data_IF_028292533529
#
_entry.id   IF_028292533529
#
_cell.length_a   1.000
_cell.length_b   1.000
_cell.length_c   1.000
_cell.angle_alpha   90.00
_cell.angle_beta   90.00
_cell.angle_gamma   90.00
#
_symmetry.space_group_name_H-M   'P 1'
#
loop_
_entity.id
_entity.type
_entity.pdbx_description
1 polymer ?
#
# COMPACT_ATOMS: atom_id res chain seq x y z
N UNK A 1 -14.70 -23.65 35.42
CA UNK A 1 -14.86 -22.37 34.67
C UNK A 1 -13.35 -21.79 34.89
N UNK A 2 -12.61 -22.49 33.95
CA UNK A 2 -11.55 -21.34 33.37
C UNK A 2 -11.74 -19.72 33.50
N UNK A 3 -11.30 -19.26 34.36
CA UNK A 3 -11.50 -17.72 34.01
C UNK A 3 -11.12 -17.11 32.65
N UNK A 4 -11.84 -16.61 32.12
CA UNK A 4 -10.87 -15.94 30.84
C UNK A 4 -9.99 -14.84 31.14
N UNK A 5 -9.21 -15.24 30.74
CA UNK A 5 -7.62 -14.78 31.00
C UNK A 5 -7.42 -13.07 30.21
N UNK A 6 -7.79 -12.37 30.52
CA UNK A 6 -8.02 -11.04 29.58
C UNK A 6 -6.42 -10.47 29.02
N UNK A 7 -5.54 -11.07 29.84
CA UNK A 7 -4.34 -10.51 29.50
C UNK A 7 -3.79 -11.59 28.38
N UNK A 8 -4.27 -12.36 28.62
CA UNK A 8 -3.69 -13.66 27.56
C UNK A 8 -4.47 -13.11 25.83
N UNK A 9 -5.60 -12.50 26.03
CA UNK A 9 -6.50 -12.25 25.05
C UNK A 9 -5.66 -11.18 24.45
N UNK A 10 -5.60 -10.22 25.47
CA UNK A 10 -4.80 -8.54 24.76
C UNK A 10 -3.65 -8.79 24.06
N UNK A 11 -2.72 -9.81 24.73
CA UNK A 11 -1.72 -10.19 24.16
C UNK A 11 -1.58 -11.20 22.47
N UNK A 12 -2.66 -12.01 22.34
CA UNK A 12 -3.16 -12.53 21.20
C UNK A 12 -3.11 -10.97 20.31
N UNK A 13 -4.50 -10.38 20.49
CA UNK A 13 -4.62 -9.18 19.74
C UNK A 13 -3.53 -8.33 19.49
N UNK A 14 -2.99 -8.30 20.29
CA UNK A 14 -1.56 -7.28 20.13
C UNK A 14 -0.57 -7.58 19.29
N UNK A 15 -0.15 -9.30 19.17
CA UNK A 15 0.81 -10.12 18.65
C UNK A 15 0.17 -9.95 17.14
N UNK A 16 -1.20 -10.69 16.65
CA UNK A 16 -1.96 -10.54 15.37
C UNK A 16 -1.79 -8.80 15.14
N UNK A 17 -1.91 -7.70 15.28
CA UNK A 17 -1.40 -6.22 15.01
C UNK A 17 -0.22 -6.51 14.69
N UNK A 18 1.19 -6.49 15.48
CA UNK A 18 2.19 -6.77 15.27
C UNK A 18 2.34 -7.73 14.01
N UNK A 19 2.47 -8.52 14.19
CA UNK A 19 2.67 -9.19 13.13
C UNK A 19 2.08 -8.61 11.82
N UNK A 20 0.77 -8.45 11.56
CA UNK A 20 0.52 -8.06 10.29
C UNK A 20 1.02 -6.55 10.11
N UNK A 21 0.90 -5.69 10.95
CA UNK A 21 1.73 -4.19 10.56
C UNK A 21 3.41 -4.64 9.90
N UNK A 22 3.51 -5.57 10.36
CA UNK A 22 5.19 -5.79 10.17
C UNK A 22 5.35 -6.12 8.76
N UNK A 23 4.53 -6.81 8.08
CA UNK A 23 4.51 -8.00 6.71
C UNK A 23 3.65 -6.71 5.80
N UNK A 24 2.68 -6.08 6.57
CA UNK A 24 2.27 -4.71 5.55
C UNK A 24 3.30 -3.84 5.14
N UNK A 25 4.22 -3.42 6.16
CA UNK A 25 4.85 -2.08 6.16
C UNK A 25 6.60 -2.61 5.13
N UNK A 26 6.40 -4.26 5.09
CA UNK A 26 7.71 -4.56 4.33
C UNK A 26 7.12 -5.27 3.16
N UNK A 27 5.59 -5.29 2.60
CA UNK A 27 4.89 -5.35 1.69
C UNK A 27 4.83 -3.77 0.74
N UNK A 28 4.83 -2.98 1.62
CA UNK A 28 4.78 -1.51 0.66
C UNK A 28 5.85 -1.11 0.83
N UNK A 29 7.18 -1.77 1.88
CA UNK A 29 8.42 -0.92 1.13
C UNK A 29 9.10 -2.07 -0.54
N UNK A 30 8.36 -3.13 -0.36
CA UNK A 30 9.10 -3.78 -1.51
C UNK A 30 8.38 -3.27 -2.60
N UNK A 31 7.25 -3.08 -2.87
CA UNK A 31 6.39 -2.28 -3.79
C UNK A 31 7.07 -0.76 -4.44
N UNK A 32 7.49 -0.27 -3.26
CA UNK A 32 8.13 1.11 -3.43
C UNK A 32 9.11 0.73 -4.22
N UNK A 33 10.28 -0.10 -3.81
CA UNK A 33 11.83 -0.56 -4.31
C UNK A 33 11.51 -0.87 -6.21
N UNK A 34 10.21 -1.93 -6.07
CA UNK A 34 10.29 -3.05 -7.16
C UNK A 34 9.54 -1.92 -8.16
N UNK A 35 8.72 -1.35 -8.12
CA UNK A 35 7.78 -0.53 -8.85
C UNK A 35 8.16 0.88 -8.78
N UNK A 36 7.22 1.84 -7.80
CA UNK A 36 7.12 3.19 -7.76
C UNK A 36 8.49 3.55 -8.06
N UNK A 37 9.84 3.63 -7.19
CA UNK A 37 10.67 4.15 -8.15
C UNK A 37 11.44 4.01 -8.72
N UNK A 38 10.95 2.77 -9.56
CA UNK A 38 11.68 2.38 -11.12
C UNK A 38 10.82 2.67 -12.30
N UNK A 39 9.60 2.76 -11.68
CA UNK A 39 8.60 4.03 -13.16
C UNK A 39 8.52 5.20 -13.00
N UNK A 40 9.06 6.00 -11.68
CA UNK A 40 9.29 7.59 -11.66
C UNK A 40 10.25 7.58 -12.06
N UNK A 41 11.19 7.30 -12.23
CA UNK A 41 12.36 7.13 -12.27
C UNK A 41 12.26 7.14 -14.06
N UNK A 42 12.02 6.11 -14.42
CA UNK A 42 11.46 6.25 -16.45
C UNK A 42 10.89 7.38 -16.68
N UNK A 43 10.00 7.77 -16.05
CA UNK A 43 9.16 9.11 -16.16
C UNK A 43 10.06 10.36 -16.01
N UNK A 44 10.84 10.50 -15.47
CA UNK A 44 11.65 11.72 -15.38
C UNK A 44 12.51 11.36 -16.60
N UNK A 45 13.27 10.14 -16.73
CA UNK A 45 14.08 9.88 -17.92
C UNK A 45 13.34 10.65 -19.22
N UNK A 46 11.75 9.88 -19.47
CA UNK A 46 11.21 10.49 -20.49
C UNK A 46 10.75 11.82 -20.67
N UNK A 47 10.54 12.49 -19.66
CA UNK A 47 10.29 14.24 -19.51
C UNK A 47 11.56 14.78 -19.78
N UNK A 48 13.21 13.92 -19.28
CA UNK A 48 14.72 14.53 -19.97
C UNK A 48 14.61 14.15 -21.86
N UNK A 49 14.11 13.27 -21.92
CA UNK A 49 14.32 13.61 -23.72
C UNK A 49 12.97 14.26 -24.34
N UNK A 50 11.80 14.47 -23.81
CA UNK A 50 11.16 15.77 -24.32
C UNK A 50 11.85 17.31 -24.57
N UNK A 51 11.87 17.24 -23.05
CA UNK A 51 13.33 18.60 -23.08
C UNK A 51 15.00 18.97 -24.06
N UNK A 52 14.83 17.41 -24.11
CA UNK A 52 16.05 17.18 -25.48
C UNK A 52 15.52 17.51 -26.77
N UNK A 53 14.42 17.14 -26.73
CA UNK A 53 13.61 16.71 -27.85
C UNK A 53 13.41 18.24 -28.75
N UNK A 54 12.40 19.14 -27.75
CA UNK A 54 12.31 20.41 -27.75
C UNK A 54 13.77 21.50 -28.14
N UNK A 55 14.15 21.29 -27.47
CA UNK A 55 15.94 21.76 -27.52
C UNK A 55 16.57 21.68 -29.09
N UNK A 56 16.57 20.72 -29.62
CA UNK A 56 17.31 20.47 -31.03
C UNK A 56 16.07 20.80 -32.29
N UNK A 57 14.62 21.30 -32.02
CA UNK A 57 13.81 21.16 -32.60
C UNK A 57 12.97 19.93 -33.50
N UNK A 58 13.30 19.12 -32.54
CA UNK A 58 12.11 17.79 -33.44
C UNK A 58 10.85 17.97 -33.16
N UNK A 59 10.71 18.53 -31.58
CA UNK A 59 9.32 18.61 -31.05
C UNK A 59 9.20 20.16 -31.22
N UNK A 60 8.02 20.43 -31.87
CA UNK A 60 7.47 21.94 -31.34
C UNK A 60 6.77 22.00 -30.05
N UNK A 61 6.09 23.17 -29.30
CA UNK A 61 6.12 23.34 -28.37
C UNK A 61 4.90 22.92 -27.82
N UNK A 62 3.82 23.14 -28.63
CA UNK A 62 2.61 22.11 -28.40
C UNK A 62 2.71 20.62 -27.98
N UNK A 63 3.80 19.93 -29.25
CA UNK A 63 4.05 18.61 -28.88
C UNK A 63 4.81 18.22 -27.95
N UNK A 64 5.77 19.38 -27.12
CA UNK A 64 6.30 18.85 -26.22
C UNK A 64 5.17 18.93 -24.85
N UNK A 65 4.59 19.92 -24.63
CA UNK A 65 3.41 20.29 -23.53
C UNK A 65 2.90 18.73 -23.63
N UNK A 66 1.62 18.62 -24.94
CA UNK A 66 0.81 17.43 -24.73
C UNK A 66 1.45 15.80 -24.51
N UNK A 67 3.03 16.01 -24.62
CA UNK A 67 3.63 14.67 -24.38
C UNK A 67 3.99 14.88 -22.81
N UNK A 68 4.58 16.12 -22.10
CA UNK A 68 4.49 16.76 -21.03
C UNK A 68 3.51 16.29 -19.77
N UNK A 69 2.39 16.33 -20.67
CA UNK A 69 1.00 15.96 -19.47
C UNK A 69 0.50 14.56 -19.69
N UNK A 70 1.01 13.74 -20.97
CA UNK A 70 0.66 12.27 -20.39
C UNK A 70 1.78 11.52 -19.73
N UNK A 71 2.96 12.69 -19.29
CA UNK A 71 3.99 12.15 -18.56
C UNK A 71 3.24 12.26 -16.88
N UNK A 72 3.17 13.59 -16.53
CA UNK A 72 2.37 13.50 -15.83
C UNK A 72 1.01 13.17 -15.27
N UNK A 73 0.16 12.81 -16.13
CA UNK A 73 -0.59 11.82 -16.10
C UNK A 73 -0.42 10.24 -15.39
N UNK A 74 0.60 10.14 -16.13
CA UNK A 74 1.23 8.66 -15.83
C UNK A 74 2.16 8.27 -14.26
N UNK A 75 2.70 9.66 -13.88
CA UNK A 75 2.83 9.76 -12.70
C UNK A 75 1.80 10.30 -11.40
N UNK A 76 0.49 10.18 -11.80
CA UNK A 76 -0.64 10.35 -10.94
C UNK A 76 -1.11 9.17 -11.08
N UNK A 77 -1.08 8.65 -11.95
CA UNK A 77 -1.39 6.98 -12.05
C UNK A 77 -0.77 6.24 -11.19
N UNK A 78 0.53 6.01 -11.18
CA UNK A 78 1.61 5.40 -10.28
C UNK A 78 1.25 5.69 -8.54
N UNK A 79 1.24 6.70 -8.46
CA UNK A 79 0.63 7.44 -6.91
C UNK A 79 -0.57 6.97 -6.66
N UNK A 80 -1.88 7.25 -7.31
CA UNK A 80 -2.97 6.49 -6.69
C UNK A 80 -2.91 5.22 -6.78
N UNK A 81 -2.32 4.32 -7.49
CA UNK A 81 -2.09 2.78 -7.28
C UNK A 81 -1.37 2.46 -6.14
N UNK A 82 -0.34 3.25 -5.74
CA UNK A 82 0.46 2.98 -4.66
C UNK A 82 -0.45 3.19 -3.42
N UNK A 83 -1.09 4.69 -3.70
CA UNK A 83 -1.87 4.96 -2.56
C UNK A 83 -3.03 4.15 -1.99
N UNK A 84 -3.93 2.94 -2.78
CA UNK A 84 -4.73 2.28 -2.75
C UNK A 84 -3.85 0.95 -2.72
N UNK A 85 -3.25 0.62 -3.06
CA UNK A 85 -2.25 -0.29 -2.39
C UNK A 85 -2.07 -0.23 -0.67
N UNK A 86 -1.60 1.02 -0.24
CA UNK A 86 -1.45 0.98 0.92
C UNK A 86 -2.65 1.12 2.09
N UNK A 87 -3.65 1.66 1.21
CA UNK A 87 -5.27 1.79 2.11
C UNK A 87 -5.59 0.01 1.88
N UNK A 88 -5.20 -0.78 1.21
CA UNK A 88 -5.73 -2.02 1.57
C UNK A 88 -4.67 -2.96 2.38
N UNK A 89 -3.29 -2.73 2.39
CA UNK A 89 -2.87 -2.95 3.93
C UNK A 89 -3.47 -2.53 5.29
N UNK A 90 -3.87 -1.16 4.95
CA UNK A 90 -4.33 -0.95 6.21
C UNK A 90 -5.74 -1.80 6.87
N UNK A 91 -6.69 -1.69 5.90
CA UNK A 91 -7.44 -3.40 5.93
C UNK A 91 -6.69 -4.40 6.21
N UNK A 92 -5.84 -4.80 5.49
CA UNK A 92 -5.72 -6.22 6.34
C UNK A 92 -5.30 -6.28 7.42
N UNK A 93 -4.70 -5.11 7.95
CA UNK A 93 -4.58 -5.23 9.29
C UNK A 93 -5.90 -4.83 10.51
N UNK A 94 -6.45 -4.08 9.81
CA UNK A 94 -7.91 -3.71 10.51
C UNK A 94 -8.28 -5.55 10.67
N UNK A 95 -8.93 -6.14 9.28
CA UNK A 95 -9.15 -7.44 9.07
C UNK A 95 -8.57 -8.54 10.40
N UNK A 96 -7.10 -8.70 9.86
CA UNK A 96 -6.50 -9.21 11.39
C UNK A 96 -7.03 -9.07 12.67
N UNK A 97 -7.07 -7.77 13.06
CA UNK A 97 -7.43 -7.46 14.29
C UNK A 97 -8.75 -7.60 14.88
N UNK A 98 -9.37 -7.59 13.83
CA UNK A 98 -10.90 -8.54 13.85
C UNK A 98 -11.00 -9.97 14.45
N UNK A 99 -10.64 -10.29 13.53
CA UNK A 99 -10.03 -12.10 12.85
C UNK A 99 -9.71 -12.36 14.77
N UNK A 100 -8.87 -11.62 15.15
CA UNK A 100 -8.02 -11.92 16.58
C UNK A 100 -9.05 -11.70 17.79
N UNK A 101 -10.05 -11.04 17.62
CA UNK A 101 -11.10 -10.41 18.76
C UNK A 101 -11.82 -12.06 18.78
N UNK A 102 -12.41 -12.01 16.90
CA UNK A 102 -13.78 -12.99 16.89
C UNK A 102 -13.08 -13.93 17.59
N UNK A 103 -11.91 -14.73 17.64
CA UNK A 103 -10.95 -15.78 18.47
C UNK A 103 -11.12 -15.41 19.58
N UNK A 104 -10.59 -14.62 20.32
CA UNK A 104 -10.63 -14.31 21.71
C UNK A 104 -12.16 -14.34 22.67
N UNK A 105 -13.05 -13.75 21.46
CA UNK A 105 -14.75 -13.83 22.28
C UNK A 105 -15.42 -15.33 22.16
N UNK A 106 -14.47 -15.91 20.68
CA UNK A 106 -15.45 -17.63 20.69
C UNK A 106 -15.05 -18.37 22.24
N UNK A 107 -13.86 -18.45 22.17
CA UNK A 107 -12.57 -19.10 23.54
C UNK A 107 -13.40 -18.25 24.30
N UNK A 108 -13.92 -17.23 24.75
CA UNK A 108 -13.96 -16.89 26.18
C UNK A 108 -15.88 -17.30 26.33
N UNK A 109 -17.00 -17.26 25.29
CA UNK A 109 -18.00 -18.24 25.35
C UNK A 109 -17.97 -19.48 25.04
N UNK A 110 -17.13 -20.23 24.93
CA UNK A 110 -16.96 -21.92 24.52
C UNK A 110 -18.22 -22.26 23.32
N UNK A 111 -18.52 -21.42 22.82
CA UNK A 111 -19.58 -21.63 21.52
C UNK A 111 -18.91 -20.70 20.37
N UNK A 112 -19.26 -21.75 19.32
CA UNK A 112 -18.78 -20.70 17.97
C UNK A 112 -19.79 -19.50 17.65
N UNK A 113 -19.49 -18.24 18.38
CA UNK A 113 -20.88 -17.74 18.51
C UNK A 113 -21.11 -16.52 16.87
N UNK A 114 -19.47 -16.54 16.68
CA UNK A 114 -19.37 -16.04 15.09
C UNK A 114 -18.14 -16.67 14.14
N UNK A 115 -18.97 -16.92 12.89
CA UNK A 115 -17.94 -17.36 12.27
C UNK A 115 -17.79 -16.66 11.00
#
# INVERSE_FOLDING_TARGET
MAGFNVTDAADQIFFALAQQSQSSFQGVVQDIEQHVIPTMASIARSLAVIGGRLADGTYTPEIADDEVAAQIDAAAAVIVRFANRVLKEIQDIINAVIDAVKHVINAAVQTALIA
#
